data_IF_371485253522
#
_entry.id   IF_371485253522
#
_cell.length_a   1.000
_cell.length_b   1.000
_cell.length_c   1.000
_cell.angle_alpha   90.00
_cell.angle_beta   90.00
_cell.angle_gamma   90.00
#
_symmetry.space_group_name_H-M   'P 1'
#
loop_
_entity.id
_entity.type
_entity.pdbx_description
1 polymer ?
#
# COMPACT_ATOMS: atom_id res chain seq x y z
N UNK A 1 -18.18 19.67 19.33
CA UNK A 1 -18.39 19.78 18.27
C UNK A 1 -17.25 19.30 17.28
N UNK A 2 -16.54 17.65 17.43
CA UNK A 2 -15.33 17.61 16.33
C UNK A 2 -15.35 18.20 15.00
N UNK A 3 -14.12 18.96 14.63
CA UNK A 3 -14.20 19.40 13.40
C UNK A 3 -14.05 18.24 12.21
N UNK A 4 -15.36 18.01 11.66
CA UNK A 4 -15.36 17.18 10.13
C UNK A 4 -14.34 17.47 9.61
N UNK A 5 -13.67 16.71 8.73
CA UNK A 5 -12.78 16.60 7.96
C UNK A 5 -13.38 16.77 6.14
N UNK A 6 -13.03 18.34 5.49
CA UNK A 6 -13.34 18.23 4.73
C UNK A 6 -12.70 17.81 3.35
N UNK A 7 -13.09 18.09 2.01
CA UNK A 7 -12.75 17.55 0.40
C UNK A 7 -11.09 17.51 0.91
N UNK A 8 -10.40 19.19 1.02
CA UNK A 8 -8.91 18.68 0.79
C UNK A 8 -8.66 18.05 1.82
N UNK A 9 -9.01 17.96 3.07
CA UNK A 9 -8.50 17.08 4.47
C UNK A 9 -8.32 15.89 4.18
N UNK A 10 -9.40 15.10 3.17
CA UNK A 10 -9.17 14.37 2.58
C UNK A 10 -8.32 13.68 1.64
N UNK A 11 -8.33 14.77 1.06
CA UNK A 11 -7.29 14.65 -0.26
C UNK A 11 -5.85 14.45 -0.13
N UNK A 12 -5.65 15.44 0.68
CA UNK A 12 -4.24 15.54 1.49
C UNK A 12 -3.96 14.40 1.86
N UNK A 13 -5.13 13.65 2.67
CA UNK A 13 -4.64 12.17 3.55
C UNK A 13 -4.52 11.62 2.56
N UNK A 14 -4.78 11.02 1.55
CA UNK A 14 -5.09 10.25 0.59
C UNK A 14 -3.94 10.51 -0.18
N UNK A 15 -3.13 11.51 -0.58
CA UNK A 15 -1.73 11.82 -1.42
C UNK A 15 -1.15 11.14 -0.48
N UNK A 16 -0.91 11.80 0.99
CA UNK A 16 0.21 11.39 1.38
C UNK A 16 0.65 10.36 2.02
N UNK A 17 -1.04 9.46 2.30
CA UNK A 17 -0.64 7.80 2.19
C UNK A 17 -0.04 7.36 0.79
N UNK A 18 -0.27 7.27 -0.41
CA UNK A 18 0.35 7.37 -1.66
C UNK A 18 1.92 7.61 -1.70
N UNK A 19 2.68 9.42 -1.38
CA UNK A 19 3.37 9.15 -1.25
C UNK A 19 4.52 9.34 -0.26
N UNK A 20 5.13 8.02 -0.01
CA UNK A 20 6.07 7.20 0.85
C UNK A 20 6.80 6.74 0.37
N UNK A 21 7.48 5.58 1.41
CA UNK A 21 8.07 4.40 1.08
C UNK A 21 8.14 3.62 -0.25
N UNK A 22 7.87 3.97 -0.90
CA UNK A 22 7.06 2.71 -2.13
C UNK A 22 8.29 3.57 -3.19
N UNK A 23 8.27 5.00 -3.31
CA UNK A 23 8.69 5.75 -4.32
C UNK A 23 10.14 5.23 -4.26
N UNK A 24 10.49 5.83 -3.10
CA UNK A 24 12.09 5.58 -2.79
C UNK A 24 12.75 3.75 -2.87
N UNK A 25 11.92 3.56 -2.37
CA UNK A 25 12.38 2.12 -2.22
C UNK A 25 12.55 0.91 -3.69
N UNK A 26 11.05 1.31 -4.78
CA UNK A 26 10.88 0.24 -5.97
C UNK A 26 10.93 0.77 -7.24
N UNK A 27 11.20 2.75 -7.28
CA UNK A 27 11.37 2.76 -8.29
C UNK A 27 12.42 2.57 -9.09
N UNK A 28 13.48 2.22 -8.59
CA UNK A 28 14.56 2.10 -9.86
C UNK A 28 14.68 0.56 -10.00
N UNK A 29 13.48 -0.40 -9.50
CA UNK A 29 13.52 -1.95 -10.18
C UNK A 29 12.49 -1.48 -11.10
N UNK A 30 11.56 0.03 -10.83
CA UNK A 30 10.58 -0.40 -12.08
C UNK A 30 11.45 0.58 -13.41
N UNK A 31 12.48 1.41 -12.86
CA UNK A 31 13.53 1.50 -14.11
C UNK A 31 14.02 0.55 -14.95
N UNK A 32 14.33 -0.20 -14.45
CA UNK A 32 15.32 -1.37 -14.41
C UNK A 32 14.25 -2.53 -15.22
N UNK A 33 12.99 -2.23 -15.11
CA UNK A 33 12.02 -3.19 -15.96
C UNK A 33 11.85 -2.35 -16.91
N UNK A 34 11.26 -1.03 -17.00
CA UNK A 34 10.68 -0.29 -18.67
C UNK A 34 11.38 1.15 -18.98
N UNK A 35 12.71 1.38 -18.33
CA UNK A 35 13.35 2.34 -18.84
C UNK A 35 12.74 4.04 -18.48
N UNK A 36 12.49 4.63 -19.56
CA UNK A 36 11.60 5.89 -19.70
C UNK A 36 10.38 5.28 -19.85
N UNK A 37 9.64 4.36 -20.58
CA UNK A 37 8.38 3.69 -20.00
C UNK A 37 7.91 3.93 -18.42
N UNK A 38 9.07 3.87 -17.42
CA UNK A 38 8.29 4.13 -16.20
C UNK A 38 7.02 5.00 -15.89
N UNK A 39 7.34 6.20 -16.51
CA UNK A 39 6.17 7.28 -16.39
C UNK A 39 4.79 6.36 -16.70
N UNK A 40 5.13 6.30 -17.71
CA UNK A 40 3.81 5.34 -18.51
C UNK A 40 3.21 4.25 -17.71
N UNK A 41 3.93 3.36 -17.13
CA UNK A 41 4.08 2.09 -15.69
C UNK A 41 2.90 2.62 -14.87
N UNK A 42 3.77 3.70 -14.55
CA UNK A 42 3.31 4.50 -13.37
C UNK A 42 1.61 4.98 -13.25
N UNK A 43 1.16 5.73 -14.47
CA UNK A 43 -0.06 6.02 -15.22
C UNK A 43 -1.08 4.55 -14.96
N UNK A 44 -0.67 3.58 -16.06
CA UNK A 44 -1.14 2.41 -15.96
C UNK A 44 -1.25 1.78 -14.31
N UNK A 45 -0.35 1.72 -13.56
CA UNK A 45 -0.62 0.84 -12.32
C UNK A 45 -1.79 1.92 -11.85
N UNK A 46 -1.49 3.06 -11.39
CA UNK A 46 -2.38 4.18 -10.67
C UNK A 46 -3.84 3.58 -11.40
N UNK A 47 -4.31 3.92 -12.65
CA UNK A 47 -5.64 3.60 -13.36
C UNK A 47 -5.52 2.33 -13.35
N UNK A 48 -5.38 1.09 -13.25
CA UNK A 48 -5.84 -0.75 -12.69
C UNK A 48 -5.93 -0.47 -11.36
N UNK A 49 -4.72 0.39 -10.09
CA UNK A 49 -5.34 0.36 -8.92
C UNK A 49 -6.65 1.33 -8.71
N UNK A 50 -7.30 2.21 -8.95
CA UNK A 50 -8.44 2.98 -9.16
C UNK A 50 -9.24 1.57 -9.39
N UNK A 51 -9.24 1.13 -10.54
CA UNK A 51 -10.84 0.55 -11.09
C UNK A 51 -10.56 -0.96 -10.23
N UNK A 52 -9.38 -1.74 -9.79
CA UNK A 52 -9.69 -2.72 -8.77
C UNK A 52 -10.18 -2.25 -7.58
N UNK A 53 -10.10 -1.03 -7.41
CA UNK A 53 -10.98 -0.75 -5.93
C UNK A 53 -12.17 0.01 -5.91
N UNK A 54 -12.12 0.31 -7.10
CA UNK A 54 -14.06 1.07 -7.07
C UNK A 54 -15.13 0.92 -6.90
N UNK A 55 -14.83 -0.39 -5.68
CA UNK A 55 -16.08 -1.14 -5.39
C UNK A 55 -15.75 -0.07 -4.27
N UNK A 56 -14.64 0.24 -3.28
CA UNK A 56 -14.81 0.48 -2.14
C UNK A 56 -15.42 1.70 -1.65
N UNK A 57 -15.11 3.40 -2.62
CA UNK A 57 -16.16 4.24 -2.45
C UNK A 57 -17.73 3.75 -2.81
N UNK A 58 -17.85 3.16 -3.68
CA UNK A 58 -19.42 2.24 -4.15
C UNK A 58 -20.25 1.95 -2.45
N UNK A 59 -19.25 0.96 -1.64
CA UNK A 59 -19.71 0.46 -0.60
C UNK A 59 -19.76 1.14 0.45
N UNK A 60 -18.86 2.30 0.87
CA UNK A 60 -18.93 3.06 2.18
C UNK A 60 -20.02 3.90 1.90
N UNK A 61 -20.66 4.08 0.61
CA UNK A 61 -21.88 5.23 0.43
C UNK A 61 -23.10 4.40 0.77
N UNK A 62 -22.75 3.18 0.82
CA UNK A 62 -23.85 2.43 1.75
C UNK A 62 -23.86 2.20 2.65
N UNK A 63 -22.83 2.17 3.26
CA UNK A 63 -22.80 1.76 4.21
C UNK A 63 -21.45 2.23 5.26
N UNK A 64 -21.53 3.15 6.71
CA UNK A 64 -20.71 3.54 7.43
C UNK A 64 -20.48 3.04 8.24
N UNK A 65 -19.08 2.24 7.98
CA UNK A 65 -18.42 1.36 8.98
C UNK A 65 -17.31 2.06 9.40
N UNK A 66 -17.37 0.98 10.66
CA UNK A 66 -15.63 1.45 11.54
C UNK A 66 -15.11 -0.11 11.33
N UNK A 67 -13.49 0.26 11.10
CA UNK A 67 -13.10 -0.99 11.00
C UNK A 67 -12.64 -1.18 9.16
N UNK A 68 -12.53 -0.39 8.56
CA UNK A 68 -12.07 -0.50 7.54
C UNK A 68 -12.51 -1.25 6.46
N UNK A 69 -11.41 -1.92 5.61
CA UNK A 69 -11.36 -3.23 4.58
C UNK A 69 -11.73 -4.56 5.10
N UNK A 70 -11.94 -4.51 6.55
CA UNK A 70 -12.10 -5.93 7.13
C UNK A 70 -13.05 -5.56 7.91
N UNK A 71 -13.86 -4.49 8.05
CA UNK A 71 -15.38 -4.62 8.39
C UNK A 71 -16.50 -4.72 7.06
N UNK A 72 -15.75 -4.61 6.07
CA UNK A 72 -16.80 -4.32 4.82
C UNK A 72 -16.11 -5.78 3.63
N UNK A 73 -15.05 -6.44 4.49
CA UNK A 73 -15.08 -7.84 4.06
C UNK A 73 -16.21 -8.97 5.01
N UNK A 74 -16.00 -8.69 6.42
CA UNK A 74 -17.12 -9.63 6.96
C UNK A 74 -18.93 -8.62 6.68
N UNK A 75 -18.86 -8.42 6.58
CA UNK A 75 -20.01 -8.27 6.21
C UNK A 75 -20.54 -8.80 4.86
N UNK A 76 -19.82 -8.18 3.61
CA UNK A 76 -20.14 -8.86 2.19
C UNK A 76 -19.88 -10.37 1.68
N UNK A 77 -18.51 -11.00 2.73
CA UNK A 77 -17.99 -11.92 1.89
C UNK A 77 -18.33 -13.14 3.18
N UNK A 78 -18.71 -14.33 2.72
CA UNK A 78 -18.74 -15.86 3.43
C UNK A 78 -17.04 -15.64 4.27
N UNK A 79 -17.52 -16.32 5.89
CA UNK A 79 -16.67 -16.27 6.76
C UNK A 79 -15.04 -16.71 6.06
N UNK A 80 -14.97 -17.77 5.51
CA UNK A 80 -13.71 -18.65 5.44
C UNK A 80 -12.91 -17.23 4.15
N UNK A 81 -13.68 -16.78 3.38
CA UNK A 81 -12.95 -15.83 2.94
C UNK A 81 -12.65 -14.48 3.43
N UNK A 82 -13.45 -14.28 4.58
CA UNK A 82 -13.43 -13.23 5.61
C UNK A 82 -11.89 -13.33 6.20
N UNK A 83 -11.76 -14.61 6.41
CA UNK A 83 -10.35 -15.26 7.42
C UNK A 83 -9.40 -15.05 5.82
N UNK A 84 -9.25 -15.24 4.70
CA UNK A 84 -8.69 -15.39 3.58
C UNK A 84 -8.21 -13.52 3.59
N UNK A 85 -8.76 -13.09 4.13
CA UNK A 85 -8.89 -11.48 3.84
C UNK A 85 -7.98 -11.11 5.11
N UNK A 86 -8.35 -11.34 6.37
CA UNK A 86 -7.01 -11.45 7.78
C UNK A 86 -5.78 -11.98 7.40
N UNK A 87 -5.43 -13.09 6.72
CA UNK A 87 -4.29 -13.68 6.33
C UNK A 87 -3.62 -12.89 5.45
N UNK A 88 -4.22 -12.63 4.47
CA UNK A 88 -3.70 -11.37 3.12
C UNK A 88 -3.61 -10.04 3.85
N UNK A 89 -4.08 -9.53 5.12
CA UNK A 89 -3.74 -8.40 5.65
C UNK A 89 -2.92 -8.50 6.42
N UNK A 90 -2.46 -9.51 7.05
CA UNK A 90 -1.25 -9.88 8.09
C UNK A 90 0.29 -9.90 7.15
N UNK A 91 0.14 -10.39 5.88
CA UNK A 91 0.92 -11.21 5.26
C UNK A 91 1.13 -9.25 4.46
N UNK A 92 0.34 -8.84 3.78
CA UNK A 92 0.93 -7.10 3.11
C UNK A 92 1.63 -5.92 4.31
N UNK A 93 1.16 -6.42 5.47
CA UNK A 93 1.47 -5.09 6.59
C UNK A 93 3.01 -5.70 7.19
N UNK A 94 3.21 -7.13 7.20
CA UNK A 94 4.45 -7.47 7.51
C UNK A 94 5.57 -7.62 6.44
N UNK A 95 5.15 -7.72 5.00
CA UNK A 95 5.70 -7.76 4.15
C UNK A 95 6.05 -5.93 3.77
N UNK A 96 5.26 -5.01 3.99
CA UNK A 96 5.33 -3.88 3.58
C UNK A 96 6.36 -3.63 4.70
N UNK A 97 6.58 -4.01 6.16
CA UNK A 97 7.41 -3.72 6.95
C UNK A 97 9.32 -4.13 6.43
N UNK A 98 9.12 -5.43 6.09
CA UNK A 98 10.51 -5.92 5.63
C UNK A 98 10.76 -5.07 4.23
N UNK A 99 9.93 -4.94 2.97
CA UNK A 99 9.96 -4.23 1.95
C UNK A 99 10.44 -2.44 2.44
N UNK A 100 10.21 -2.38 3.49
CA UNK A 100 10.95 -0.80 4.21
C UNK A 100 11.80 -0.68 4.96
N UNK A 101 12.11 -1.73 5.11
CA UNK A 101 13.40 -1.81 6.28
C UNK A 101 14.67 -2.09 5.50
N UNK A 102 14.70 -2.99 4.59
CA UNK A 102 15.89 -3.17 3.57
C UNK A 102 16.09 -2.26 2.56
N UNK A 103 14.82 -1.13 2.17
CA UNK A 103 15.13 0.18 1.59
C UNK A 103 16.07 0.93 2.42
N UNK A 104 15.82 1.21 3.53
CA UNK A 104 16.45 1.84 4.32
C UNK A 104 17.69 1.59 4.39
N UNK A 105 17.88 0.00 4.53
CA UNK A 105 19.30 -0.56 4.45
C UNK A 105 20.09 0.15 3.01
N UNK A 106 18.80 0.25 1.97
CA UNK A 106 20.30 0.20 0.76
C UNK A 106 20.50 1.62 0.61
N UNK A 107 19.24 2.47 1.39
CA UNK A 107 20.47 4.08 1.49
C UNK A 107 20.94 4.15 2.40
N UNK A 108 21.18 3.47 3.44
CA UNK A 108 22.61 3.71 4.34
C UNK A 108 23.65 3.17 3.67
N UNK A 109 23.71 1.81 3.04
CA UNK A 109 24.39 1.90 2.22
C UNK A 109 25.35 2.75 1.00
N UNK A 110 24.75 3.55 0.79
CA UNK A 110 24.86 4.75 -0.24
C UNK A 110 25.68 5.72 0.73
N UNK A 111 25.17 5.94 2.13
CA UNK A 111 26.36 7.03 3.11
C UNK A 111 27.42 6.11 3.43
N UNK A 112 27.18 4.62 4.29
CA UNK A 112 28.15 4.13 4.33
C UNK A 112 28.38 2.49 3.54
N UNK A 113 29.17 2.92 2.91
CA UNK A 113 29.19 1.64 1.60
C UNK A 113 29.07 0.11 2.44
N UNK A 114 30.26 0.57 3.86
CA UNK A 114 30.39 -1.54 4.96
C UNK A 114 28.84 -2.03 4.95
N UNK A 115 27.89 -0.88 5.17
CA UNK A 115 26.77 -1.42 5.14
C UNK A 115 26.20 -2.64 4.47
N UNK A 116 26.42 -2.48 3.11
CA UNK A 116 26.13 -3.73 2.29
C UNK A 116 26.73 -5.10 2.75
N UNK A 117 27.70 -5.05 3.56
CA UNK A 117 28.07 -6.58 3.22
C UNK A 117 27.16 -7.09 4.61
N UNK A 118 26.41 -6.26 5.33
CA UNK A 118 25.66 -6.88 6.14
C UNK A 118 24.15 -6.47 6.83
N UNK A 119 23.86 -6.42 5.21
CA UNK A 119 22.33 -6.05 4.81
C UNK A 119 21.14 -6.50 5.53
N UNK A 120 21.17 -7.79 5.83
CA UNK A 120 20.16 -8.49 6.61
C UNK A 120 20.45 -8.35 8.10
N UNK A 121 21.50 -8.25 8.99
CA UNK A 121 21.88 -7.41 9.66
C UNK A 121 21.44 -6.26 10.09
N UNK A 122 21.83 -4.96 9.48
CA UNK A 122 20.96 -3.96 9.28
C UNK A 122 19.40 -3.87 9.27
N UNK A 123 19.15 -4.25 8.42
CA UNK A 123 17.76 -4.25 7.87
C UNK A 123 16.93 -4.41 9.52
N UNK A 124 16.93 -5.81 10.06
CA UNK A 124 16.63 -6.27 11.22
C UNK A 124 17.02 -5.26 12.04
N UNK A 125 18.03 -4.42 12.52
CA UNK A 125 18.23 -3.37 13.56
C UNK A 125 16.73 -2.36 13.00
N UNK A 126 17.12 -1.94 12.04
CA UNK A 126 16.39 -0.77 11.48
C UNK A 126 14.49 -1.53 11.49
N UNK A 127 14.45 -2.65 11.61
CA UNK A 127 13.20 -2.88 11.39
C UNK A 127 12.72 -2.97 12.97
N UNK A 128 13.55 -3.14 14.18
CA UNK A 128 13.92 -3.39 15.52
C UNK A 128 14.07 -2.04 16.35
N UNK A 129 14.39 -1.21 15.98
CA UNK A 129 14.75 0.23 16.00
C UNK A 129 13.10 1.04 15.99
N UNK A 130 12.53 0.73 14.89
CA UNK A 130 11.25 1.23 14.72
C UNK A 130 10.13 1.05 15.19
N UNK A 131 9.93 -0.86 16.01
CA UNK A 131 9.30 -1.11 16.89
C UNK A 131 9.27 -0.24 18.47
N UNK A 132 10.76 -0.23 18.70
CA UNK A 132 11.04 -0.07 20.36
C UNK A 132 10.65 1.48 19.96
N UNK A 133 10.90 2.28 18.97
CA UNK A 133 10.17 3.53 18.71
C UNK A 133 8.75 3.70 19.19
N UNK A 134 8.12 2.59 18.53
CA UNK A 134 6.45 2.47 18.75
C UNK A 134 6.34 2.28 20.15
N UNK A 135 6.54 1.07 20.76
CA UNK A 135 6.68 1.07 22.15
C UNK A 135 7.14 2.10 23.28
N UNK A 136 7.32 2.97 22.84
CA UNK A 136 8.03 4.35 23.46
C UNK A 136 6.56 5.11 23.74
N UNK A 137 5.68 5.40 22.80
CA UNK A 137 4.22 5.98 22.93
C UNK A 137 4.01 6.77 21.76
N UNK A 138 3.01 6.76 21.38
CA UNK A 138 2.48 7.50 19.90
C UNK A 138 2.39 8.77 19.87
N UNK A 139 2.50 9.44 20.98
CA UNK A 139 2.43 10.99 20.66
C UNK A 139 3.57 11.75 20.21
N UNK A 140 4.67 10.98 20.75
CA UNK A 140 5.96 11.48 20.45
C UNK A 140 6.09 11.09 18.81
N UNK A 141 6.16 10.39 18.18
CA UNK A 141 6.16 9.01 17.22
C UNK A 141 4.82 10.24 15.86
N UNK A 142 3.61 10.53 16.53
CA UNK A 142 2.89 11.63 15.44
C UNK A 142 3.71 12.87 14.99
N UNK A 143 4.72 13.89 16.33
CA UNK A 143 4.75 14.66 15.67
C UNK A 143 6.17 14.79 15.29
N UNK A 144 7.21 13.85 15.29
CA UNK A 144 8.36 13.37 14.51
C UNK A 144 8.00 13.22 13.42
N UNK A 145 6.91 12.28 13.30
CA UNK A 145 6.77 12.12 11.73
C UNK A 145 5.65 13.32 10.75
N UNK A 146 5.21 14.23 11.23
CA UNK A 146 4.53 15.54 10.79
C UNK A 146 5.68 16.31 9.95
N UNK A 147 7.19 17.00 10.86
CA UNK A 147 8.29 17.12 10.56
C UNK A 147 9.17 16.34 9.17
N UNK A 148 9.07 14.99 9.57
CA UNK A 148 9.87 14.53 8.62
C UNK A 148 8.74 14.59 6.88
N UNK A 149 7.79 14.02 6.99
CA UNK A 149 6.88 14.60 6.00
C UNK A 149 6.94 15.36 5.28
N UNK A 150 7.21 16.59 5.73
CA UNK A 150 7.58 18.13 5.15
C UNK A 150 9.16 18.03 4.20
N UNK A 151 9.91 17.88 5.03
CA UNK A 151 11.09 17.62 4.36
C UNK A 151 11.19 16.48 3.27
N UNK A 152 10.55 15.12 3.71
CA UNK A 152 10.17 13.99 2.35
C UNK A 152 9.21 15.01 0.99
N UNK A 153 8.56 15.72 1.52
CA UNK A 153 7.95 16.27 0.02
C UNK A 153 9.14 17.37 -0.51
N UNK A 154 9.71 18.25 0.28
CA UNK A 154 11.05 19.16 0.18
C UNK A 154 12.29 18.88 -0.91
N UNK A 155 12.29 17.21 -0.40
CA UNK A 155 13.50 16.89 -1.02
C UNK A 155 12.57 16.40 -2.64
N UNK A 156 11.84 15.79 -2.18
CA UNK A 156 10.96 15.07 -3.89
C UNK A 156 11.19 16.58 -5.01
N UNK A 157 10.51 17.54 -4.28
CA UNK A 157 10.42 18.15 -5.11
C UNK A 157 11.66 19.07 -5.46
N UNK A 158 12.79 19.27 -4.96
CA UNK A 158 14.31 19.30 -5.38
C UNK A 158 14.54 18.37 -6.23
N UNK A 159 14.72 16.82 -6.35
CA UNK A 159 14.81 15.94 -7.06
C UNK A 159 13.80 16.15 -8.34
N UNK A 160 12.90 16.17 -8.15
CA UNK A 160 12.00 17.01 -9.59
C UNK A 160 12.60 17.79 -10.13
N UNK A 161 13.00 19.06 -9.61
CA UNK A 161 13.51 20.46 -10.31
C UNK A 161 14.77 19.98 -10.49
N UNK A 162 15.70 19.41 -9.89
CA UNK A 162 17.52 19.28 -10.80
C UNK A 162 17.25 18.36 -11.94
N UNK A 163 16.31 17.12 -11.41
CA UNK A 163 15.61 16.19 -13.03
C UNK A 163 15.69 16.74 -13.66
N UNK A 164 14.57 18.08 -14.07
CA UNK A 164 13.80 18.82 -15.60
C UNK A 164 15.07 19.03 -15.61
N UNK A 165 16.36 20.06 -14.71
CA UNK A 165 17.46 21.48 -15.40
C UNK A 165 18.17 20.28 -15.85
N UNK A 166 18.69 18.64 -15.22
CA UNK A 166 19.69 18.27 -15.57
C UNK A 166 18.84 16.85 -17.05
N UNK A 167 17.84 17.57 -17.99
CA UNK A 167 17.66 16.79 -18.97
C UNK A 167 18.33 16.66 -20.36
N UNK A 168 18.79 15.47 -20.38
CA UNK A 168 19.91 15.25 -21.55
C UNK A 168 19.44 14.72 -22.75
N UNK A 169 18.95 14.81 -23.93
CA UNK A 169 18.05 14.28 -24.82
C UNK A 169 19.34 13.71 -25.00
N UNK A 170 20.67 13.89 -25.59
CA UNK A 170 21.84 12.98 -26.38
C UNK A 170 22.10 11.75 -25.48
N UNK A 171 22.06 12.07 -24.29
CA UNK A 171 22.40 10.59 -22.93
C UNK A 171 21.39 9.77 -23.51
N UNK A 172 20.23 9.73 -23.80
CA UNK A 172 19.21 8.51 -24.46
C UNK A 172 19.10 8.14 -25.74
N UNK A 173 19.92 9.25 -27.00
CA UNK A 173 19.07 8.88 -28.03
C UNK A 173 19.33 7.76 -29.11
N UNK A 174 19.16 7.54 -29.26
CA UNK A 174 18.68 6.08 -29.88
C UNK A 174 18.09 4.77 -29.03
N UNK A 175 17.96 5.24 -27.58
CA UNK A 175 17.37 4.36 -26.64
C UNK A 175 15.67 3.63 -27.00
N UNK A 176 15.34 2.61 -27.34
CA UNK A 176 14.26 2.37 -27.15
C UNK A 176 13.59 3.03 -25.87
N UNK A 177 12.17 3.05 -25.60
CA UNK A 177 11.39 3.93 -25.14
C UNK A 177 10.98 2.55 -23.91
N UNK A 178 10.82 1.40 -24.11
CA UNK A 178 11.06 0.13 -23.26
C UNK A 178 11.73 -0.49 -23.76
N UNK A 179 13.15 -1.16 -22.79
CA UNK A 179 14.05 -1.60 -23.32
C UNK A 179 13.98 -3.25 -23.01
N UNK A 180 12.86 -3.57 -22.57
CA UNK A 180 12.59 -4.78 -22.47
C UNK A 180 11.56 -5.19 -22.98
N UNK A 181 10.69 -4.06 -23.86
CA UNK A 181 9.51 -4.24 -24.48
C UNK A 181 8.24 -4.00 -23.52
N UNK A 182 7.16 -5.47 -23.99
CA UNK A 182 6.14 -5.11 -23.13
C UNK A 182 6.04 -5.68 -21.70
N UNK A 183 6.94 -7.12 -22.19
CA UNK A 183 7.18 -7.92 -20.70
C UNK A 183 8.02 -7.10 -19.76
N UNK A 184 8.44 -6.39 -19.75
CA UNK A 184 9.17 -5.05 -19.06
C UNK A 184 8.55 -4.21 -18.26
N UNK A 185 7.06 -3.60 -19.26
CA UNK A 185 6.26 -2.69 -18.90
C UNK A 185 5.03 -3.55 -18.03
N UNK A 186 4.94 -4.83 -18.24
CA UNK A 186 4.03 -4.98 -16.94
C UNK A 186 4.96 -5.78 -16.14
N UNK A 187 5.87 -6.17 -16.23
CA UNK A 187 6.75 -6.07 -14.65
C UNK A 187 6.94 -5.14 -13.84
N UNK A 188 7.09 -3.71 -14.89
CA UNK A 188 7.34 -2.22 -13.86
C UNK A 188 5.47 -2.25 -13.27
N UNK A 189 4.60 -2.04 -14.20
CA UNK A 189 3.63 -2.11 -13.79
C UNK A 189 2.96 -2.68 -12.35
N UNK A 190 3.08 -4.45 -12.46
CA UNK A 190 3.43 -5.02 -11.31
C UNK A 190 4.17 -4.51 -10.07
N UNK A 191 5.09 -4.14 -10.38
CA UNK A 191 5.66 -3.70 -8.82
C UNK A 191 5.02 -2.37 -8.65
N UNK A 192 5.03 -1.06 -9.70
CA UNK A 192 4.76 -0.12 -9.03
C UNK A 192 2.99 0.33 -8.59
N UNK A 193 2.11 -0.68 -8.84
CA UNK A 193 0.81 -0.96 -8.33
C UNK A 193 1.14 -1.04 -6.64
N UNK A 194 2.31 -1.81 -6.33
CA UNK A 194 2.63 -1.18 -4.58
C UNK A 194 2.59 -0.38 -4.20
N UNK A 195 4.07 0.69 -5.00
CA UNK A 195 3.84 2.28 -4.83
C UNK A 195 2.57 3.36 -4.73
N UNK A 196 1.62 2.59 -6.00
CA UNK A 196 0.45 3.42 -5.88
C UNK A 196 -0.92 3.37 -5.12
N UNK A 197 -0.81 2.42 -4.06
CA UNK A 197 -1.46 2.03 -2.95
C UNK A 197 -1.79 2.94 -2.02
N UNK A 198 -2.64 3.36 -1.41
CA UNK A 198 -2.16 4.26 -0.37
C UNK A 198 -3.90 5.36 -0.51
N UNK A 199 -4.33 5.87 -1.62
CA UNK A 199 -5.65 6.12 -1.45
C UNK A 199 -6.41 5.93 -1.07
N UNK A 200 -6.93 4.64 -1.45
CA UNK A 200 -8.01 3.79 -0.47
C UNK A 200 -8.29 4.48 0.84
N UNK A 201 -7.00 4.61 1.51
CA UNK A 201 -7.32 4.82 3.00
C UNK A 201 -8.15 5.98 3.33
N UNK A 202 -8.67 6.53 2.50
CA UNK A 202 -9.75 7.19 2.42
C UNK A 202 -11.16 7.04 2.71
N UNK A 203 -11.35 6.12 2.09
CA UNK A 203 -12.22 4.95 2.66
C UNK A 203 -12.96 5.02 3.89
N UNK A 204 -11.72 4.65 5.15
CA UNK A 204 -11.87 4.19 6.19
C UNK A 204 -12.17 5.82 7.03
N UNK A 205 -12.31 6.46 6.50
CA UNK A 205 -12.72 8.25 7.02
C UNK A 205 -14.06 8.54 7.49
N UNK A 206 -15.21 7.30 7.05
CA UNK A 206 -16.27 7.64 6.90
C UNK A 206 -17.14 8.56 7.61
N UNK A 207 -16.68 8.26 9.05
CA UNK A 207 -17.29 9.15 10.17
C UNK A 207 -16.86 10.24 10.74
N UNK A 208 -15.37 10.50 9.84
CA UNK A 208 -14.73 11.55 10.48
C UNK A 208 -14.96 12.67 9.23
N UNK A 209 -15.66 12.02 8.16
CA UNK A 209 -15.48 13.24 7.12
C UNK A 209 -16.53 14.23 6.95
N UNK A 210 -16.76 15.34 6.55
CA UNK A 210 -17.90 16.09 5.98
C UNK A 210 -18.56 15.86 4.91
N UNK A 211 -19.65 15.48 4.66
CA UNK A 211 -20.72 14.93 3.45
C UNK A 211 -19.61 13.60 2.93
N UNK A 212 -19.97 12.87 3.77
CA UNK A 212 -19.18 11.63 3.50
C UNK A 212 -19.66 10.75 2.42
N UNK A 213 -20.45 10.56 1.70
CA UNK A 213 -21.43 9.96 0.79
C UNK A 213 -21.17 10.70 -0.47
N UNK A 214 -20.45 11.87 -0.58
CA UNK A 214 -19.82 12.84 -1.44
C UNK A 214 -18.46 13.27 -1.54
N UNK A 215 -17.74 13.33 -0.52
CA UNK A 215 -16.30 13.66 -0.11
C UNK A 215 -15.24 12.63 -0.43
N UNK A 216 -15.68 11.45 0.09
CA UNK A 216 -14.82 10.24 0.17
C UNK A 216 -14.57 9.59 -1.38
N UNK A 217 -15.96 9.42 -2.08
CA UNK A 217 -15.42 9.46 -3.53
C UNK A 217 -14.93 10.14 -4.53
N UNK A 218 -14.91 11.18 -4.29
CA UNK A 218 -14.14 12.71 -4.80
C UNK A 218 -12.71 12.55 -4.49
N UNK A 219 -12.91 12.54 -3.19
CA UNK A 219 -11.03 12.31 -2.86
C UNK A 219 -10.74 11.03 -3.06
N UNK A 220 -10.89 10.02 -2.90
CA UNK A 220 -10.10 9.27 -3.18
C UNK A 220 -10.38 8.93 -5.21
N UNK A 221 -11.11 9.19 -5.66
CA UNK A 221 -10.41 9.48 -7.34
C UNK A 221 -9.66 10.73 -7.45
N UNK A 222 -9.55 11.99 -6.89
CA UNK A 222 -8.61 13.18 -7.01
C UNK A 222 -7.44 12.80 -6.24
N UNK A 223 -6.97 12.36 -4.92
CA UNK A 223 -5.84 11.50 -4.52
C UNK A 223 -5.13 10.91 -5.31
N UNK A 224 -5.84 9.43 -6.04
CA UNK A 224 -5.43 8.93 -6.99
C UNK A 224 -4.19 9.59 -8.04
N UNK A 225 -5.26 10.46 -8.67
CA UNK A 225 -4.91 11.49 -9.64
C UNK A 225 -3.31 12.40 -9.28
N UNK A 226 -3.98 13.03 -8.47
CA UNK A 226 -2.71 13.82 -8.04
C UNK A 226 -1.44 12.98 -7.61
N UNK A 227 -1.23 11.57 -6.95
CA UNK A 227 -0.52 10.56 -6.95
C UNK A 227 0.14 10.20 -7.79
N UNK A 228 -0.71 10.28 -9.60
CA UNK A 228 -0.61 9.50 -10.49
C UNK A 228 0.41 10.86 -11.41
N UNK A 229 0.43 12.18 -10.84
CA UNK A 229 0.86 13.08 -11.68
C UNK A 229 2.12 13.53 -10.95
N UNK A 230 2.27 13.18 -9.45
CA UNK A 230 3.43 12.90 -8.71
C UNK A 230 4.73 12.10 -9.15
N UNK A 231 4.05 11.01 -9.02
CA UNK A 231 4.77 9.88 -9.60
C UNK A 231 5.31 10.03 -11.11
N UNK A 232 4.08 10.80 -11.96
CA UNK A 232 4.92 10.38 -13.34
C UNK A 232 5.91 11.18 -13.45
N UNK A 233 5.59 12.67 -12.64
CA UNK A 233 7.06 13.79 -13.06
C UNK A 233 7.99 13.21 -12.24
N UNK A 234 8.17 12.52 -11.09
CA UNK A 234 9.05 11.34 -10.32
C UNK A 234 10.24 10.84 -11.64
N UNK A 235 9.09 9.66 -12.50
CA UNK A 235 9.62 8.65 -12.92
C UNK A 235 10.31 9.33 -14.61
N UNK A 236 9.79 10.32 -15.15
CA UNK A 236 9.83 11.42 -15.89
C UNK A 236 11.34 12.06 -15.69
N UNK A 237 11.74 12.55 -14.31
CA UNK A 237 12.90 12.98 -13.60
C UNK A 237 13.84 12.48 -13.68
N UNK A 238 13.33 11.42 -13.22
CA UNK A 238 14.38 9.79 -13.11
C UNK A 238 15.33 9.70 -14.32
N UNK A 239 14.74 9.57 -15.22
CA UNK A 239 14.93 8.54 -16.45
C UNK A 239 15.77 9.33 -17.85
N UNK A 240 15.41 11.08 -17.57
CA UNK A 240 15.51 11.85 -19.37
C UNK A 240 16.84 12.86 -18.59
N UNK A 241 17.90 12.08 -17.36
CA UNK A 241 18.69 12.46 -17.45
C UNK A 241 20.08 11.91 -17.76
N UNK A 242 20.00 10.53 -17.59
CA UNK A 242 21.20 9.65 -18.31
C UNK A 242 21.10 8.58 -19.18
N UNK A 243 21.42 7.85 -19.48
CA UNK A 243 21.56 6.41 -20.50
C UNK A 243 20.66 5.26 -19.67
N UNK A 244 19.91 4.68 -20.43
CA UNK A 244 19.34 3.40 -19.29
C UNK A 244 19.95 2.53 -18.52
N UNK A 245 21.61 2.69 -19.51
CA UNK A 245 22.47 1.38 -18.97
C UNK A 245 23.06 2.31 -17.50
N UNK A 246 22.90 3.55 -17.39
CA UNK A 246 23.68 3.65 -16.19
C UNK A 246 22.45 3.63 -14.88
N UNK A 247 21.04 3.90 -15.18
CA UNK A 247 20.41 4.37 -14.42
C UNK A 247 19.84 3.15 -13.70
N UNK A 248 19.68 2.33 -14.58
CA UNK A 248 18.61 0.56 -14.70
C UNK A 248 19.56 -0.10 -13.11
N UNK A 249 17.85 -0.03 -12.39
CA UNK A 249 18.52 -0.89 -10.83
C UNK A 249 18.97 0.39 -9.89
N UNK A 250 18.97 1.58 -10.27
CA UNK A 250 19.95 2.53 -9.02
C UNK A 250 18.27 3.32 -8.46
N UNK A 251 18.62 3.16 -7.04
CA UNK A 251 17.80 3.48 -5.93
C UNK A 251 17.80 4.79 -6.75
N UNK A 252 16.50 6.18 -6.21
CA UNK A 252 16.53 7.43 -6.56
C UNK A 252 17.67 8.43 -5.91
N UNK A 253 18.24 7.91 -4.83
CA UNK A 253 19.51 8.60 -4.28
C UNK A 253 20.91 8.53 -5.21
N UNK A 254 20.89 7.26 -5.95
CA UNK A 254 21.85 6.74 -7.15
C UNK A 254 21.73 7.73 -8.15
N UNK A 255 20.66 8.29 -8.77
CA UNK A 255 20.13 9.08 -9.41
C UNK A 255 20.39 10.46 -8.87
N UNK A 256 20.13 10.68 -7.65
CA UNK A 256 20.05 12.31 -6.91
C UNK A 256 21.75 12.56 -7.37
N UNK A 257 22.64 11.53 -7.01
CA UNK A 257 23.88 11.56 -6.57
C UNK A 257 24.66 12.41 -8.50
N UNK A 258 23.81 12.07 -9.10
CA UNK A 258 24.63 12.55 -10.26
C UNK A 258 24.04 13.53 -10.57
N UNK A 259 22.82 14.02 -10.28
CA UNK A 259 22.16 15.33 -10.60
C UNK A 259 22.23 16.17 -9.75
N UNK A 260 22.62 16.10 -8.44
CA UNK A 260 22.62 17.28 -7.28
C UNK A 260 23.95 17.49 -6.83
N UNK A 261 24.28 18.83 -6.80
CA UNK A 261 25.38 19.08 -6.16
C UNK A 261 25.32 18.37 -4.36
N UNK A 262 26.66 18.34 -3.90
CA UNK A 262 26.86 16.97 -2.93
C UNK A 262 25.82 17.45 -1.45
N UNK A 263 26.03 18.76 -1.18
CA UNK A 263 24.91 19.42 -0.26
C UNK A 263 23.23 19.01 -0.57
N UNK A 264 22.88 18.89 -1.62
CA UNK A 264 21.31 18.87 -1.47
C UNK A 264 20.97 17.55 -1.75
N UNK A 265 22.05 16.38 -2.70
CA UNK A 265 22.00 14.91 -2.21
C UNK A 265 21.78 14.54 -0.68
N UNK A 266 22.82 14.78 -0.38
CA UNK A 266 22.83 14.38 1.03
C UNK A 266 21.42 14.84 1.80
N UNK A 267 21.37 16.16 1.51
CA UNK A 267 19.18 16.38 2.08
C UNK A 267 18.00 15.13 1.74
N UNK A 268 18.65 15.40 0.30
CA UNK A 268 17.40 14.63 -0.64
C UNK A 268 17.77 12.97 0.17
N UNK A 269 19.24 12.10 0.73
CA UNK A 269 18.72 10.97 1.28
C UNK A 269 18.57 11.35 2.67
N UNK A 270 19.06 11.95 3.25
CA UNK A 270 18.88 11.99 4.55
C UNK A 270 17.64 12.87 5.17
N UNK A 271 17.41 13.65 4.40
CA UNK A 271 15.91 14.78 4.48
C UNK A 271 14.74 14.36 3.56
N UNK A 272 15.22 13.26 2.53
CA UNK A 272 14.03 12.88 1.87
C UNK A 272 13.74 11.41 2.11
N UNK A 273 14.70 10.64 1.55
CA UNK A 273 15.01 9.11 1.71
C UNK A 273 14.40 8.34 3.26
N UNK A 274 15.34 8.81 3.94
CA UNK A 274 15.65 7.93 5.22
C UNK A 274 14.33 8.69 6.07
N UNK A 275 13.98 9.63 5.92
CA UNK A 275 12.55 10.33 6.56
C UNK A 275 11.50 9.66 6.27
N UNK A 276 11.23 9.53 4.80
CA UNK A 276 9.88 9.10 4.42
C UNK A 276 10.09 7.30 4.66
N UNK A 277 11.07 6.86 5.06
CA UNK A 277 11.37 5.33 4.46
C UNK A 277 10.96 4.73 6.40
N UNK A 278 11.78 5.77 7.48
CA UNK A 278 11.08 5.42 8.99
C UNK A 278 10.00 5.97 9.05
N UNK A 279 9.77 7.31 8.47
CA UNK A 279 8.47 7.45 9.26
C UNK A 279 7.17 6.73 8.23
N UNK A 280 7.21 6.01 7.00
CA UNK A 280 6.21 5.18 6.70
C UNK A 280 6.19 3.56 7.58
N UNK A 281 7.69 2.61 7.68
CA UNK A 281 8.15 2.16 8.92
C UNK A 281 7.79 1.93 10.11
N UNK A 282 7.54 3.96 10.67
CA UNK A 282 7.00 3.86 12.21
C UNK A 282 5.47 4.15 12.27
N UNK A 283 4.94 4.21 10.76
CA UNK A 283 3.62 4.32 10.37
C UNK A 283 2.87 3.66 10.29
N UNK A 284 3.34 2.42 9.45
CA UNK A 284 2.70 1.56 9.07
C UNK A 284 2.94 0.29 10.61
N UNK A 285 4.19 0.35 11.57
CA UNK A 285 3.25 -0.45 12.67
C UNK A 285 2.43 0.37 13.36
N UNK A 286 2.24 1.21 13.38
CA UNK A 286 1.24 2.24 14.66
C UNK A 286 -0.46 1.56 13.53
N UNK A 287 -0.24 1.75 12.52
CA UNK A 287 -1.43 1.70 11.79
C UNK A 287 -1.97 0.21 11.47
N UNK A 288 -0.93 -0.55 11.96
CA UNK A 288 -1.05 -2.07 11.05
C UNK A 288 -1.73 -2.74 12.42
N UNK A 289 -1.19 -2.49 13.67
CA UNK A 289 -1.88 -3.36 15.03
C UNK A 289 -3.32 -3.30 14.73
N UNK A 290 -4.01 -2.21 14.80
CA UNK A 290 -5.47 -1.50 15.24
C UNK A 290 -6.29 -2.62 14.21
N UNK A 291 -6.31 -2.78 12.91
CA UNK A 291 -7.27 -3.45 12.30
C UNK A 291 -7.00 -5.28 13.22
N UNK A 292 -5.74 -5.35 13.36
CA UNK A 292 -5.88 -6.65 13.60
C UNK A 292 -6.56 -6.96 14.77
N UNK A 293 -6.37 -5.94 16.17
CA UNK A 293 -7.37 -6.00 17.58
C UNK A 293 -8.38 -6.43 16.90
N UNK A 294 -9.47 -5.54 15.86
CA UNK A 294 -10.73 -5.83 15.31
C UNK A 294 -10.41 -7.70 15.35
N UNK A 295 -9.26 -8.24 14.32
CA UNK A 295 -9.71 -9.47 13.71
C UNK A 295 -9.46 -10.20 14.83
N UNK A 296 -8.58 -9.65 16.21
CA UNK A 296 -8.51 -10.84 17.41
C UNK A 296 -9.46 -11.16 18.06
N UNK A 297 -10.27 -9.48 18.68
CA UNK A 297 -11.63 -9.57 19.04
C UNK A 297 -12.79 -11.01 18.32
N UNK A 298 -12.63 -10.47 16.58
CA UNK A 298 -13.45 -11.41 16.49
C UNK A 298 -13.50 -13.00 16.57
N UNK A 299 -12.15 -13.45 17.15
CA UNK A 299 -11.38 -14.67 17.51
C UNK A 299 -11.25 -15.06 15.67
N UNK A 300 -10.40 -14.42 14.98
CA UNK A 300 -9.54 -14.98 13.75
C UNK A 300 -7.58 -15.08 14.06
N UNK A 301 -7.37 -14.19 14.92
CA UNK A 301 -6.16 -14.50 16.25
C UNK A 301 -6.40 -14.99 17.57
N UNK A 302 -5.74 -15.73 17.98
CA UNK A 302 -5.51 -15.80 19.53
C UNK A 302 -5.98 -14.73 20.32
N UNK A 303 -6.37 -14.93 21.56
CA UNK A 303 -7.00 -13.37 22.23
C UNK A 303 -5.86 -13.55 23.05
N UNK A 304 -4.34 -14.35 23.21
CA UNK A 304 -3.57 -13.79 23.93
C UNK A 304 -3.15 -12.81 23.74
N UNK A 305 -2.97 -12.43 22.03
CA UNK A 305 -2.62 -11.13 21.34
C UNK A 305 -2.93 -9.73 21.64
N UNK A 306 -4.30 -9.59 22.34
CA UNK A 306 -5.05 -8.58 23.03
C UNK A 306 -4.53 -8.20 23.64
N UNK A 307 -3.56 -8.94 24.93
CA UNK A 307 -3.09 -8.62 26.29
C UNK A 307 -1.70 -7.57 25.75
N UNK A 308 -1.39 -6.70 26.55
CA UNK A 308 -1.02 -5.28 25.99
C UNK A 308 0.28 -5.44 27.37
N UNK A 309 1.64 -4.99 26.97
CA UNK A 309 2.89 -4.67 27.74
C UNK A 309 2.75 -3.69 28.32
N UNK A 310 3.88 -3.03 29.67
CA UNK A 310 3.02 -2.38 30.34
C UNK A 310 3.10 -0.76 30.21
N UNK A 311 3.24 -0.64 28.85
CA UNK A 311 3.51 0.70 27.66
C UNK A 311 1.52 0.90 26.99
N UNK A 312 1.00 0.08 27.46
CA UNK A 312 -0.18 -0.60 26.64
C UNK A 312 -0.08 -0.89 25.34
N UNK A 313 1.04 -1.14 25.01
CA UNK A 313 1.25 -1.88 23.15
C UNK A 313 0.83 -3.04 23.50
N UNK A 314 0.01 -3.44 22.48
CA UNK A 314 -0.76 -4.58 22.03
C UNK A 314 -0.27 -5.91 21.83
N UNK A 315 -0.05 -7.34 22.26
CA UNK A 315 1.36 -8.37 21.66
C UNK A 315 0.85 -8.32 20.36
N UNK A 316 -0.47 -8.53 19.54
CA UNK A 316 -0.05 -8.45 18.03
C UNK A 316 1.05 -7.35 17.22
N UNK A 317 1.71 -6.49 18.15
CA UNK A 317 2.16 -6.03 17.09
C UNK A 317 3.61 -6.60 17.05
N UNK A 318 3.85 -8.20 18.04
CA UNK A 318 5.23 -8.53 18.12
C UNK A 318 5.07 -9.88 17.04
N UNK A 319 3.54 -10.39 17.00
CA UNK A 319 3.29 -11.04 15.28
C UNK A 319 3.61 -10.25 14.22
N UNK A 320 3.40 -9.03 14.10
CA UNK A 320 3.85 -8.30 12.63
C UNK A 320 5.32 -8.07 12.83
N UNK A 321 5.89 -7.54 14.14
CA UNK A 321 7.68 -8.22 14.13
C UNK A 321 8.19 -8.80 13.73
N UNK A 322 7.63 -10.53 13.91
CA UNK A 322 8.26 -11.61 13.42
C UNK A 322 7.83 -12.18 12.05
N UNK A 323 6.68 -11.71 11.82
CA UNK A 323 6.31 -12.10 10.54
C UNK A 323 7.17 -10.77 9.40
N UNK A 324 7.07 -9.63 9.77
CA UNK A 324 7.84 -8.89 8.88
C UNK A 324 10.05 -9.17 9.08
N UNK A 325 10.22 -10.10 10.01
CA UNK A 325 11.50 -10.27 9.57
C UNK A 325 11.98 -11.68 9.29
N UNK A 326 10.61 -12.11 8.67
CA UNK A 326 10.66 -13.79 7.90
C UNK A 326 11.60 -13.46 6.09
N UNK A 327 10.73 -12.20 5.88
CA UNK A 327 11.30 -11.84 4.68
C UNK A 327 13.09 -11.68 4.52
N UNK A 328 13.17 -10.73 4.95
CA UNK A 328 14.50 -9.95 5.61
C UNK A 328 15.80 -11.08 5.71
N UNK A 329 15.32 -12.27 6.73
CA UNK A 329 16.26 -13.19 6.90
C UNK A 329 16.17 -14.13 5.98
N UNK A 330 15.53 -14.24 5.34
CA UNK A 330 15.61 -15.30 3.67
C UNK A 330 16.28 -14.12 2.90
N UNK A 331 16.40 -13.32 3.25
CA UNK A 331 17.30 -12.57 1.77
C UNK A 331 16.31 -12.27 0.60
N UNK A 332 14.88 -11.97 0.80
CA UNK A 332 14.33 -12.14 -0.23
C UNK A 332 14.34 -10.21 -1.07
N UNK A 333 14.64 -10.57 -2.02
CA UNK A 333 14.25 -8.98 -2.83
C UNK A 333 13.19 -7.96 -2.38
N UNK A 334 13.12 -6.99 -2.58
CA UNK A 334 12.28 -6.01 -2.59
C UNK A 334 11.14 -6.13 -3.71
N UNK A 335 11.64 -6.37 -4.49
CA UNK A 335 10.44 -6.45 -5.96
C UNK A 335 9.52 -7.84 -5.61
N UNK A 336 10.12 -8.74 -5.09
CA UNK A 336 9.58 -10.07 -4.74
C UNK A 336 8.31 -10.37 -3.75
N UNK A 337 9.05 -9.63 -2.83
CA UNK A 337 8.28 -9.44 -1.12
C UNK A 337 6.57 -8.36 -1.38
N UNK A 338 7.39 -7.64 -2.63
CA UNK A 338 6.25 -6.75 -2.92
C UNK A 338 5.31 -6.87 -3.93
N UNK A 339 5.32 -7.72 -4.62
CA UNK A 339 4.26 -8.52 -5.60
C UNK A 339 3.85 -9.92 -4.57
N UNK A 340 4.19 -10.85 -4.22
CA UNK A 340 4.00 -11.55 -3.00
C UNK A 340 2.56 -11.22 -2.30
N UNK A 341 2.98 -10.02 -1.46
CA UNK A 341 2.22 -9.27 -0.40
C UNK A 341 0.95 -8.88 -1.50
N UNK A 342 0.74 -8.68 -2.79
CA UNK A 342 -0.44 -7.59 -3.34
C UNK A 342 -0.98 -9.11 -3.95
N UNK A 343 -0.46 -10.25 -4.37
CA UNK A 343 -1.38 -11.10 -4.99
C UNK A 343 -2.32 -12.19 -4.23
N UNK A 344 -2.70 -11.65 -3.14
CA UNK A 344 -3.76 -12.58 -2.75
C UNK A 344 -4.67 -11.05 -2.83
N UNK A 345 -4.22 -10.31 -2.41
CA UNK A 345 -5.34 -8.84 -2.34
C UNK A 345 -5.83 -9.21 -3.86
N UNK A 346 -5.21 -9.53 -4.89
CA UNK A 346 -5.93 -9.20 -6.05
C UNK A 346 -7.17 -10.12 -6.29
N UNK A 347 -7.04 -11.38 -5.43
CA UNK A 347 -8.22 -12.55 -5.78
C UNK A 347 -9.27 -11.89 -4.34
N UNK A 348 -8.76 -11.25 -3.91
CA UNK A 348 -10.02 -11.06 -2.08
C UNK A 348 -10.42 -9.73 -2.46
N UNK A 349 -10.22 -9.02 -3.56
CA UNK A 349 -11.11 -7.62 -4.49
C UNK A 349 -12.19 -8.57 -5.55
N UNK A 350 -11.61 -9.53 -6.19
CA UNK A 350 -12.55 -10.39 -6.91
C UNK A 350 -13.76 -11.00 -5.90
N UNK A 351 -13.46 -11.05 -4.88
CA UNK A 351 -14.39 -11.85 -3.77
C UNK A 351 -15.70 -10.49 -3.37
N UNK A 352 -14.67 -9.58 -3.21
CA UNK A 352 -15.42 -8.08 -2.51
C UNK A 352 -16.48 -7.97 -3.34
N UNK A 353 -15.87 -7.81 -5.06
CA UNK A 353 -16.81 -7.37 -5.53
C UNK A 353 -18.58 -8.54 -6.22
N UNK A 354 -17.80 -9.40 -6.00
CA UNK A 354 -18.58 -10.75 -6.30
C UNK A 354 -19.74 -10.39 -4.99
N UNK A 355 -19.21 -10.12 -3.47
CA UNK A 355 -20.20 -9.74 -2.66
C UNK A 355 -21.27 -8.38 -2.24
N UNK A 356 -20.19 -7.53 -3.17
CA UNK A 356 -20.59 -6.44 -3.28
C UNK A 356 -22.22 -6.29 -4.18
N UNK A 357 -21.99 -7.22 -5.61
CA UNK A 357 -23.22 -7.36 -6.28
C UNK A 357 -24.65 -7.43 -5.67
N UNK A 358 -24.11 -8.26 -4.61
CA UNK A 358 -25.80 -9.00 -4.19
C UNK A 358 -26.21 -7.49 -2.78
N UNK A 359 -25.48 -6.29 -2.65
CA UNK A 359 -26.13 -5.11 -1.80
C UNK A 359 -27.11 -4.64 -2.16
N UNK A 360 -27.63 -4.37 -3.36
CA UNK A 360 -28.86 -4.27 -3.24
C UNK A 360 -30.46 -4.87 -3.46
N UNK A 361 -30.15 -6.00 -3.57
CA UNK A 361 -30.63 -7.14 -3.23
C UNK A 361 -31.03 -7.66 -1.56
N UNK A 362 -29.74 -7.64 -1.08
CA UNK A 362 -29.41 -7.89 0.74
C UNK A 362 -29.94 -6.80 1.51
N UNK A 363 -29.44 -6.11 0.93
CA UNK A 363 -29.41 -4.74 1.78
C UNK A 363 -30.46 -3.19 0.84
N UNK A 364 -31.57 -4.05 1.08
CA UNK A 364 -32.23 -3.03 0.09
C UNK A 364 -32.61 -1.93 0.64
N UNK A 365 -32.81 -2.08 1.84
CA UNK A 365 -33.04 -0.47 2.98
C UNK A 365 -31.70 0.86 3.09
N UNK A 366 -30.96 -0.14 3.02
CA UNK A 366 -29.59 1.15 3.09
C UNK A 366 -29.24 1.24 1.83
N UNK A 367 -29.41 0.36 0.50
CA UNK A 367 -29.25 0.80 -0.43
C UNK A 367 -30.03 1.92 -0.86
N UNK A 368 -31.63 2.05 -1.06
CA UNK A 368 -32.48 2.99 -0.66
C UNK A 368 -31.91 4.11 -0.20
N UNK A 369 -31.44 4.16 1.12
CA UNK A 369 -31.11 5.47 2.02
C UNK A 369 -29.87 6.16 1.84
N UNK A 370 -28.94 5.12 1.07
CA UNK A 370 -27.73 5.83 0.66
C UNK A 370 -27.53 6.82 -0.49
N UNK A 371 -28.96 7.02 -1.26
CA UNK A 371 -29.16 8.11 -2.03
C UNK A 371 -28.54 8.04 -3.56
N UNK A 372 -27.87 6.84 -3.53
CA UNK A 372 -27.62 6.34 -4.71
C UNK A 372 -28.22 6.61 -6.20
N UNK A 373 -27.41 7.51 -6.83
CA UNK A 373 -28.36 7.79 -7.86
C UNK A 373 -27.89 7.09 -9.50
N UNK A 374 -27.63 5.45 -9.22
CA UNK A 374 -27.02 4.90 -10.33
C UNK A 374 -27.73 3.53 -10.10
N UNK A 375 -27.37 3.89 -11.83
CA UNK A 375 -28.47 2.64 -12.16
C UNK A 375 -27.55 0.66 -11.78
N UNK A 376 -28.53 0.18 -11.77
CA UNK A 376 -28.40 -1.23 -11.47
C UNK A 376 -27.51 -1.94 -12.04
N UNK A 377 -27.39 -1.52 -13.41
CA UNK A 377 -26.49 -1.98 -14.57
C UNK A 377 -25.24 -1.73 -14.47
N UNK A 378 -25.23 0.10 -14.61
CA UNK A 378 -23.91 0.22 -14.04
C UNK A 378 -23.27 0.48 -12.72
N UNK A 379 -23.56 -0.15 -11.57
CA UNK A 379 -23.57 -0.44 -10.40
C UNK A 379 -22.10 -1.89 -10.57
N UNK A 380 -23.85 -2.88 -11.28
CA UNK A 380 -22.60 -4.42 -11.46
C UNK A 380 -21.68 -4.07 -12.94
N UNK A 381 -21.77 -3.09 -13.94
CA UNK A 381 -20.49 -2.74 -14.46
C UNK A 381 -19.73 -2.60 -13.88
N UNK A 382 -19.04 -1.69 -13.01
CA UNK A 382 -18.60 -1.13 -12.50
C UNK A 382 -17.17 -2.03 -11.63
N UNK A 383 -18.40 -3.19 -10.48
CA UNK A 383 -17.87 -4.03 -10.23
C UNK A 383 -17.50 -5.05 -10.87
N UNK A 384 -17.70 -5.46 -12.21
CA UNK A 384 -17.42 -6.15 -13.06
C UNK A 384 -16.01 -5.89 -13.94
N UNK A 385 -16.00 -4.37 -13.94
CA UNK A 385 -14.54 -3.88 -14.35
C UNK A 385 -13.60 -3.85 -13.16
N UNK A 386 -13.93 -3.68 -11.97
CA UNK A 386 -13.06 -4.03 -10.86
C UNK A 386 -12.54 -5.29 -10.50
N UNK A 387 -13.59 -6.65 -11.13
CA UNK A 387 -13.22 -7.63 -10.95
C UNK A 387 -11.90 -8.02 -12.17
N UNK A 388 -12.41 -7.00 -13.41
CA UNK A 388 -11.32 -7.97 -14.54
C UNK A 388 -9.92 -6.80 -13.93
N UNK A 389 -10.08 -6.32 -13.39
CA UNK A 389 -8.54 -5.11 -13.36
C UNK A 389 -7.33 -5.91 -12.26
N UNK A 390 -8.74 -6.45 -11.09
CA UNK A 390 -8.06 -7.36 -10.36
C UNK A 390 -7.38 -8.60 -10.82
N UNK A 391 -8.15 -9.11 -11.83
CA UNK A 391 -7.51 -10.42 -12.37
C UNK A 391 -6.15 -9.58 -13.43
N UNK A 392 -6.29 -8.97 -14.34
CA UNK A 392 -5.35 -8.39 -14.84
C UNK A 392 -3.81 -8.04 -14.09
N UNK A 393 -3.99 -7.61 -12.98
CA UNK A 393 -2.81 -7.03 -12.04
C UNK A 393 -2.39 -8.47 -11.29
N UNK A 394 -3.70 -9.67 -11.07
CA UNK A 394 -3.10 -10.61 -10.20
C UNK A 394 -2.23 -11.23 -11.38
N UNK A 395 -2.79 -11.44 -12.93
CA UNK A 395 -1.91 -11.52 -13.99
C UNK A 395 -0.35 -11.28 -14.02
N UNK A 396 -0.44 -9.87 -13.85
CA UNK A 396 0.46 -9.57 -13.62
C UNK A 396 1.79 -9.49 -12.86
N UNK A 397 1.43 -9.46 -11.28
CA UNK A 397 2.00 -9.93 -10.16
C UNK A 397 2.58 -11.63 -10.59
N UNK A 398 2.19 -12.17 -11.19
CA UNK A 398 2.15 -13.81 -11.05
C UNK A 398 2.97 -13.98 -12.30
N UNK A 399 3.16 -13.34 -13.10
CA UNK A 399 3.92 -13.44 -14.40
C UNK A 399 5.38 -12.26 -13.90
N UNK A 400 5.35 -11.74 -13.26
CA UNK A 400 6.64 -11.00 -13.05
C UNK A 400 7.33 -10.91 -11.95
N UNK A 401 6.47 -12.42 -11.03
CA UNK A 401 7.81 -12.83 -9.96
C UNK A 401 8.54 -13.90 -10.38
N UNK A 402 9.79 -13.68 -9.48
CA UNK A 402 10.74 -15.55 -9.96
C UNK A 402 10.22 -16.59 -8.72
N UNK A 403 9.23 -15.80 -7.54
CA UNK A 403 9.11 -16.76 -6.73
C UNK A 403 8.18 -16.85 -6.92
N UNK A 404 7.54 -17.84 -8.16
CA UNK A 404 6.23 -18.10 -8.03
C UNK A 404 5.55 -18.85 -7.53
N UNK A 405 6.14 -20.36 -6.99
CA UNK A 405 5.95 -21.44 -6.37
C UNK A 405 5.85 -20.82 -4.82
N UNK A 406 6.49 -20.26 -4.31
CA UNK A 406 6.35 -19.42 -3.18
C UNK A 406 4.95 -18.11 -2.64
N UNK A 407 4.60 -17.74 -4.08
CA UNK A 407 3.80 -16.80 -3.96
C UNK A 407 2.45 -17.21 -4.44
N UNK A 408 1.95 -19.32 -4.59
CA UNK A 408 1.13 -19.73 -4.79
C UNK A 408 1.20 -20.18 -3.06
N UNK A 409 2.12 -21.20 -2.69
CA UNK A 409 1.97 -21.74 -1.26
C UNK A 409 1.61 -20.59 -0.55
N UNK A 410 2.24 -19.79 -0.32
CA UNK A 410 1.52 -18.53 0.99
C UNK A 410 -0.45 -18.01 0.58
N UNK A 411 -0.55 -17.84 -0.57
CA UNK A 411 -1.54 -17.95 -1.34
C UNK A 411 -2.56 -19.22 -0.77
N UNK A 412 -2.51 -20.42 -0.77
CA UNK A 412 -2.39 -21.27 -0.12
C UNK A 412 -2.58 -21.26 1.00
N UNK A 413 -1.55 -21.27 2.01
CA UNK A 413 -1.56 -21.17 3.11
C UNK A 413 -2.52 -20.32 3.79
N UNK A 414 -2.71 -19.13 3.61
CA UNK A 414 -3.74 -17.67 3.50
C UNK A 414 -5.22 -18.33 3.65
N UNK A 415 -5.45 -18.97 2.62
CA UNK A 415 -6.79 -19.74 1.70
C UNK A 415 -7.07 -21.10 2.68
N UNK A 416 -6.37 -21.89 3.15
CA UNK A 416 -6.80 -22.24 4.08
C UNK A 416 -6.62 -22.36 5.90
N UNK A 417 -5.89 -21.13 6.00
CA UNK A 417 -6.04 -20.65 7.66
C UNK A 417 -7.66 -20.08 7.34
N UNK A 418 -7.79 -19.39 6.72
CA UNK A 418 -9.38 -18.63 6.28
C UNK A 418 -10.68 -19.69 6.46
N UNK A 419 -10.44 -20.94 5.72
CA UNK A 419 -11.33 -21.99 5.96
C UNK A 419 -11.36 -22.90 7.04
N UNK A 420 -9.87 -23.39 7.53
CA UNK A 420 -9.82 -24.04 8.99
C UNK A 420 -10.31 -22.93 10.00
N UNK A 421 -9.30 -21.50 10.14
CA UNK A 421 -10.16 -20.79 11.14
C UNK A 421 -11.70 -20.19 11.16
N UNK A 422 -12.22 -20.17 10.41
CA UNK A 422 -13.80 -20.11 9.84
C UNK A 422 -14.66 -21.29 10.19
N UNK A 423 -14.16 -22.48 9.83
CA UNK A 423 -15.05 -23.31 10.27
C UNK A 423 -15.19 -23.99 11.22
N UNK A 424 -13.52 -24.42 11.95
CA UNK A 424 -13.56 -24.80 13.63
C UNK A 424 -12.92 -23.96 14.14
N UNK A 425 -13.11 -22.23 14.23
CA UNK A 425 -12.66 -21.29 15.27
C UNK A 425 -13.58 -20.87 15.84
N UNK A 426 -14.22 -20.49 16.70
CA UNK A 426 -14.93 -20.02 17.34
C UNK A 426 -14.81 -18.16 17.12
N UNK A 427 -15.67 -17.92 15.89
CA UNK A 427 -15.22 -16.67 15.16
C UNK A 427 -16.29 -15.92 15.05
N UNK A 428 -16.65 -15.14 15.46
CA UNK A 428 -18.08 -14.16 15.68
C UNK A 428 -17.61 -12.89 14.71
N UNK A 429 -18.55 -12.78 13.67
CA UNK A 429 -18.32 -11.39 13.18
C UNK A 429 -19.17 -10.40 13.51
N UNK A 430 -18.55 -9.55 14.62
CA UNK A 430 -19.39 -8.66 14.88
C UNK A 430 -20.17 -7.96 14.45
N UNK A 431 -19.51 -7.16 13.06
CA UNK A 431 -19.95 -5.75 12.24
C UNK A 431 -21.22 -6.93 12.03
N UNK A 432 -21.20 -7.92 10.74
CA UNK A 432 -22.19 -8.64 10.30
C UNK A 432 -23.43 -8.92 11.64
N UNK A 433 -23.57 -9.70 12.78
CA UNK A 433 -24.19 -9.46 13.49
C UNK A 433 -24.74 -8.22 13.72
N UNK A 434 -24.21 -6.76 14.09
CA UNK A 434 -25.02 -5.82 14.35
C UNK A 434 -25.79 -4.99 13.52
N UNK A 435 -25.50 -5.28 12.15
CA UNK A 435 -26.13 -5.10 11.14
C UNK A 435 -27.65 -6.12 10.84
N UNK A 436 -27.15 -7.03 10.72
CA UNK A 436 -28.20 -7.57 10.92
C UNK A 436 -29.51 -7.87 11.90
N UNK A 437 -29.60 -7.45 13.17
CA UNK A 437 -29.91 -7.41 14.24
C UNK A 437 -30.44 -5.92 14.14
N UNK A 438 -29.64 -4.81 13.10
CA UNK A 438 -30.88 -3.45 12.87
C UNK A 438 -31.39 -3.47 11.81
N UNK A 439 -31.25 -4.28 10.78
CA UNK A 439 -32.39 -4.53 9.67
C UNK A 439 -33.20 -5.95 9.76
N UNK A 440 -33.54 -6.19 11.03
CA UNK A 440 -34.71 -6.81 11.43
C UNK A 440 -35.59 -6.30 12.71
N UNK A 441 -34.98 -5.08 13.18
CA UNK A 441 -36.09 -4.17 14.14
C UNK A 441 -37.04 -3.28 13.15
#
# INVERSE_FOLDING_TARGET
MEKKLNLFDLISIGVGCIVGSGVFALMGFGIAYSGRGITLALFLAMLLCVLQSIAQPLITRVFELDGGEYAINSLLIPKACTGFGVGRDLLFRAGSLAVTAIAVTSYLERLFPAVGAYTKIVSLVVLTAAFLCVLAGDKFAAKVQNVMCIFMYAALALFVIYGIMNVDTEAYAGEPMLPNGIGGLISAIALMSYTCNGFQYVVNMGKSAANPTKNIPLAFCLSALVGAVIYGVIGFAATHTHSYAVIAGMNLGGIAEMIMPNTMYLFFVIGGALFALCTSLVGGIVSGYRPLIACTKDGWLPGGLMKTTKSGTPYVMFLLYLLGAVPILLGMDLGDVATICLFPGAILKVMLNIGAMRIPKSFAEEWKASGMKISLGLYKGLLLLSSAASIILGIFYFTSNDLKVAMIAVTAIIALYGILVGKFGKVTLHVREEYMENSSK
#
